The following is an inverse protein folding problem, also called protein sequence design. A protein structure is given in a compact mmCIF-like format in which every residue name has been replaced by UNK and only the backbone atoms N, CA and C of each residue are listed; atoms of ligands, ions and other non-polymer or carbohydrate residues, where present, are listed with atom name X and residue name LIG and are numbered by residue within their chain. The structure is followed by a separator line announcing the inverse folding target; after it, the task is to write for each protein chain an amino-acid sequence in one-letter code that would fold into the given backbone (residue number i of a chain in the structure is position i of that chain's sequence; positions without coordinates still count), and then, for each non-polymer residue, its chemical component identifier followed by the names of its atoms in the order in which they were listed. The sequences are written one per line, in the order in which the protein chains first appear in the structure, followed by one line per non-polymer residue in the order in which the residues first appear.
data_IF_206981250104
#
_entry.id   IF_206981250104
#
_cell.length_a   1.000
_cell.length_b   1.000
_cell.length_c   1.000
_cell.angle_alpha   90.00
_cell.angle_beta   90.00
_cell.angle_gamma   90.00
#
_symmetry.space_group_name_H-M   'P 1'
#
loop_
_entity.id
_entity.type
_entity.pdbx_description
1 polymer ?
#
# COMPACT_ATOMS: atom_id res chain seq x y z
N UNK A 1 -11.84 -2.72 0.89
CA UNK A 1 -10.75 -2.07 0.27
C UNK A 1 -10.93 -0.02 0.59
N UNK A 2 -10.11 0.47 1.54
CA UNK A 2 -10.07 1.93 2.00
C UNK A 2 -9.69 2.84 0.64
N UNK A 3 -10.89 3.45 0.11
CA UNK A 3 -9.94 4.35 -0.45
C UNK A 3 -9.61 5.70 -0.39
N UNK A 4 -8.93 6.59 -0.34
CA UNK A 4 -8.63 7.74 0.58
C UNK A 4 -8.07 8.77 0.07
N UNK A 5 -8.69 9.73 -0.06
CA UNK A 5 -7.73 10.96 -0.90
C UNK A 5 -6.70 11.64 0.24
N UNK A 6 -5.39 12.43 -0.31
CA UNK A 6 -4.55 12.56 0.25
C UNK A 6 -4.85 13.24 1.55
N UNK A 7 -5.50 14.28 1.65
CA UNK A 7 -6.59 14.66 2.81
C UNK A 7 -6.76 13.59 4.02
N UNK A 8 -7.69 12.53 3.61
CA UNK A 8 -8.08 11.31 4.24
C UNK A 8 -6.67 10.67 4.82
N UNK A 9 -5.72 10.13 3.70
CA UNK A 9 -4.31 9.59 4.29
C UNK A 9 -3.82 9.94 5.07
N UNK A 10 -3.55 11.28 5.50
CA UNK A 10 -3.01 12.09 6.60
C UNK A 10 -3.53 11.73 7.47
N UNK A 11 -4.38 11.59 7.78
CA UNK A 11 -5.43 11.34 9.26
C UNK A 11 -5.28 9.76 10.00
N UNK A 12 -5.45 9.02 8.46
CA UNK A 12 -5.42 7.37 8.35
C UNK A 12 -3.72 6.98 9.35
N UNK A 13 -2.98 7.34 8.00
CA UNK A 13 -1.57 7.04 8.38
C UNK A 13 -1.47 6.74 9.58
N UNK A 14 -1.46 7.69 10.48
CA UNK A 14 -0.84 8.32 11.77
C UNK A 14 -1.54 7.80 12.64
N UNK A 15 -2.69 6.70 12.70
CA UNK A 15 -3.87 5.90 13.26
C UNK A 15 -3.26 4.28 12.91
N UNK A 16 -2.59 3.97 12.20
CA UNK A 16 -1.88 2.71 11.59
C UNK A 16 -1.38 1.89 12.94
N UNK A 17 -1.62 0.84 13.52
CA UNK A 17 -0.76 0.23 13.92
C UNK A 17 -0.54 -1.43 13.76
N UNK A 18 0.96 -2.36 14.09
CA UNK A 18 1.34 -2.91 13.44
C UNK A 18 2.23 -3.20 12.93
N UNK A 19 2.05 -4.21 11.60
CA UNK A 19 3.19 -3.88 10.08
C UNK A 19 2.47 -3.44 8.93
N UNK A 20 2.95 -2.41 8.21
CA UNK A 20 2.61 -2.20 7.16
C UNK A 20 3.47 -2.31 5.92
N UNK A 21 2.78 -2.79 4.54
CA UNK A 21 3.71 -2.71 3.61
C UNK A 21 2.95 -1.39 3.12
N UNK A 22 4.01 -0.76 2.85
CA UNK A 22 3.50 0.41 1.85
C UNK A 22 4.11 0.50 0.75
N UNK A 23 3.39 0.71 -0.62
CA UNK A 23 3.68 1.17 -1.91
C UNK A 23 3.54 2.06 -2.49
N UNK A 24 4.57 3.17 -2.23
CA UNK A 24 4.57 4.33 -2.18
C UNK A 24 5.30 4.68 -4.21
N UNK A 25 4.43 6.02 -4.51
CA UNK A 25 5.26 6.67 -5.65
C UNK A 25 5.27 8.12 -5.54
N UNK A 26 4.96 8.92 -6.38
CA UNK A 26 5.21 10.24 -6.05
C UNK A 26 4.55 11.07 -4.74
N UNK A 27 3.48 10.80 -3.78
CA UNK A 27 3.20 10.81 -2.79
C UNK A 27 3.89 11.09 -1.52
N UNK A 28 4.74 9.65 -1.87
CA UNK A 28 5.79 9.19 -0.56
C UNK A 28 5.04 9.68 1.43
N UNK A 29 3.88 9.38 1.29
CA UNK A 29 3.20 9.58 2.73
C UNK A 29 3.59 8.16 3.39
N UNK A 30 4.19 7.56 2.97
CA UNK A 30 4.62 6.32 3.97
C UNK A 30 5.59 6.86 5.16
N UNK A 31 6.57 8.14 5.41
CA UNK A 31 6.78 9.13 6.14
C UNK A 31 5.72 9.26 6.86
N UNK A 32 4.82 9.48 7.00
CA UNK A 32 3.42 9.83 8.23
C UNK A 32 3.17 8.31 8.68
N UNK A 33 3.63 7.16 8.21
CA UNK A 33 2.97 5.74 9.14
C UNK A 33 4.03 6.09 10.64
N UNK A 34 2.92 6.12 11.46
CA UNK A 34 3.50 6.46 12.87
C UNK A 34 4.04 4.64 13.50
N UNK A 35 3.45 3.31 12.81
CA UNK A 35 3.35 1.73 12.54
C UNK A 35 5.06 1.61 11.82
N UNK A 36 5.41 0.29 11.97
CA UNK A 36 6.28 -0.46 11.44
C UNK A 36 6.27 -0.39 9.98
N UNK A 37 6.93 0.02 8.88
CA UNK A 37 7.14 0.25 7.85
C UNK A 37 7.58 -0.67 7.19
N UNK A 38 7.30 -1.05 5.91
CA UNK A 38 8.25 -1.89 5.25
C UNK A 38 7.64 -0.94 3.61
N UNK A 39 8.55 -0.22 3.40
CA UNK A 39 7.90 0.87 2.31
C UNK A 39 9.13 0.16 0.96
N UNK A 40 8.29 -0.18 -0.09
CA UNK A 40 8.46 -0.23 -1.48
C UNK A 40 8.51 0.94 -2.27
N UNK A 41 9.51 1.11 -3.00
CA UNK A 41 9.20 1.94 -4.10
C UNK A 41 8.24 1.84 -5.47
N UNK A 42 7.80 2.27 -6.40
CA UNK A 42 7.18 1.79 -7.54
C UNK A 42 7.67 2.91 -8.39
N UNK A 43 8.04 2.34 -8.99
CA UNK A 43 8.93 3.29 -10.39
C UNK A 43 7.94 4.07 -11.66
N UNK A 44 6.83 3.41 -11.43
CA UNK A 44 5.71 3.64 -12.57
C UNK A 44 4.56 3.61 -11.81
N UNK A 45 3.30 4.55 -12.47
CA UNK A 45 2.14 4.12 -11.79
C UNK A 45 1.72 3.10 -13.07
N UNK A 46 0.42 2.21 -12.00
CA UNK A 46 -0.25 1.49 -13.13
C UNK A 46 0.42 0.10 -13.15
N UNK A 47 -0.78 -1.26 -13.45
CA UNK A 47 -0.96 -2.48 -12.25
C UNK A 47 0.17 -3.18 -12.63
N UNK A 48 1.49 -3.13 -13.76
CA UNK A 48 2.32 -3.88 -14.19
C UNK A 48 3.27 -3.42 -13.04
N UNK A 49 3.81 -2.50 -12.72
CA UNK A 49 4.53 -1.94 -11.60
C UNK A 49 4.19 -2.20 -9.81
N UNK A 50 2.97 -1.73 -9.51
CA UNK A 50 2.04 -2.73 -8.56
C UNK A 50 2.05 -3.98 -8.57
N UNK A 51 1.42 -4.77 -9.56
CA UNK A 51 2.52 -6.28 -9.38
C UNK A 51 3.98 -6.49 -8.61
N UNK A 52 4.98 -5.96 -9.33
CA UNK A 52 6.22 -6.13 -8.94
C UNK A 52 6.68 -5.63 -7.66
N UNK A 53 6.02 -4.43 -7.51
CA UNK A 53 6.32 -3.86 -6.18
C UNK A 53 5.65 -4.81 -5.22
N UNK A 54 4.61 -6.02 -5.52
CA UNK A 54 4.23 -6.34 -4.37
C UNK A 54 4.99 -7.60 -4.08
N UNK A 55 5.19 -8.38 -5.43
CA UNK A 55 6.13 -9.68 -5.16
C UNK A 55 7.53 -8.87 -4.60
N UNK A 56 8.43 -8.05 -4.89
CA UNK A 56 9.35 -7.33 -4.69
C UNK A 56 9.37 -7.15 -2.89
N UNK A 57 8.11 -6.71 -2.13
CA UNK A 57 7.99 -6.68 -1.08
C UNK A 57 7.67 -7.73 -0.34
N UNK A 58 6.77 -8.74 -0.81
CA UNK A 58 6.49 -10.05 -0.52
C UNK A 58 8.02 -10.79 -0.08
N UNK A 59 8.45 -10.93 -0.96
CA UNK A 59 10.00 -11.74 -1.45
C UNK A 59 11.16 -11.11 -0.27
N UNK A 60 11.35 -10.09 -0.25
CA UNK A 60 12.35 -9.15 0.30
C UNK A 60 12.15 -9.11 1.93
N UNK A 61 10.53 -8.74 2.65
CA UNK A 61 10.74 -8.70 3.92
C UNK A 61 9.92 -9.73 4.73
N UNK A 62 10.80 -10.79 5.74
CA UNK A 62 10.19 -11.43 6.05
C UNK A 62 9.09 -10.89 7.56
N UNK A 63 9.54 -10.11 7.62
CA UNK A 63 8.55 -8.94 8.91
C UNK A 63 7.34 -8.79 8.39
N UNK A 64 6.68 -9.14 6.65
CA UNK A 64 5.67 -8.89 6.35
C UNK A 64 4.77 -10.09 6.23
N UNK A 65 5.68 -11.27 6.75
CA UNK A 65 4.75 -12.74 7.57
C UNK A 65 3.64 -11.94 8.84
N UNK A 66 2.47 -12.07 8.74
CA UNK A 66 1.36 -11.19 8.92
C UNK A 66 1.18 -9.89 9.16
N UNK A 67 1.59 -8.79 8.48
CA UNK A 67 1.13 -7.79 8.41
C UNK A 67 -0.07 -7.66 8.25
N UNK A 68 -0.36 -6.13 8.64
CA UNK A 68 -1.82 -5.59 9.08
C UNK A 68 -2.31 -5.06 7.87
N UNK A 69 -1.63 -3.85 7.49
CA UNK A 69 -2.40 -3.23 6.16
C UNK A 69 -1.21 -3.13 4.92
N UNK A 70 -1.83 -3.15 3.91
CA UNK A 70 -1.30 -3.07 2.74
C UNK A 70 -1.92 -1.39 1.88
N UNK A 71 -0.59 -0.50 2.11
CA UNK A 71 -1.21 1.00 2.03
C UNK A 71 -0.53 1.25 0.00
N UNK A 72 -1.33 1.44 -0.55
CA UNK A 72 -0.88 1.61 -1.91
C UNK A 72 -0.91 3.06 -2.27
N UNK A 73 -0.31 3.52 -3.03
CA UNK A 73 -0.23 5.18 -3.30
C UNK A 73 -0.46 4.74 -5.26
N UNK A 74 -1.58 5.35 -5.49
CA UNK A 74 -2.01 5.01 -7.04
C UNK A 74 -2.95 6.16 -7.57
N UNK A 75 -3.11 5.89 -8.67
CA UNK A 75 -4.03 6.88 -9.65
C UNK A 75 -4.65 6.81 -10.68
N UNK A 76 -5.00 5.16 -10.78
CA UNK A 76 -5.93 4.18 -12.23
C UNK A 76 -6.72 3.56 -11.28
N UNK A 77 -8.11 3.49 -12.10
CA UNK A 77 -9.05 2.62 -11.49
C UNK A 77 -8.92 1.13 -11.61
N UNK A 78 -7.92 0.81 -13.01
CA UNK A 78 -7.36 -0.79 -12.76
C UNK A 78 -6.40 -1.22 -11.81
N UNK A 79 -5.53 -0.22 -11.15
CA UNK A 79 -4.66 -0.80 -10.21
C UNK A 79 -6.22 -0.50 -8.76
N UNK A 80 -7.61 -0.37 -8.84
CA UNK A 80 -8.30 -0.58 -8.08
C UNK A 80 -8.75 -1.54 -7.71
N UNK A 81 -9.43 -1.88 -9.27
CA UNK A 81 -10.17 -3.66 -9.59
C UNK A 81 -9.24 -4.39 -9.09
N UNK A 82 -7.69 -4.53 -9.54
CA UNK A 82 -6.41 -5.60 -9.19
C UNK A 82 -6.51 -5.41 -7.38
N UNK A 83 -6.45 -4.86 -7.08
CA UNK A 83 -6.86 -4.75 -5.52
C UNK A 83 -7.78 -5.27 -4.90
N UNK A 84 -8.81 -4.76 -5.26
CA UNK A 84 -9.94 -5.47 -5.19
C UNK A 84 -9.99 -7.12 -4.56
N UNK A 85 -9.68 -7.61 -6.05
CA UNK A 85 -9.46 -8.92 -6.31
C UNK A 85 -8.30 -9.34 -5.14
N UNK A 86 -7.59 -8.69 -4.81
CA UNK A 86 -6.20 -9.34 -4.15
C UNK A 86 -6.17 -9.22 -2.87
N UNK A 87 -7.62 -8.31 -1.95
CA UNK A 87 -7.63 -7.93 -0.90
C UNK A 87 -8.46 -9.34 -0.20
N UNK A 88 -9.18 -10.18 -0.81
CA UNK A 88 -9.83 -11.15 -0.49
C UNK A 88 -8.82 -12.34 -0.34
N UNK A 89 -7.76 -12.30 -0.78
CA UNK A 89 -6.85 -13.53 -0.54
C UNK A 89 -5.36 -13.91 0.31
N UNK A 90 -4.62 -12.22 0.14
CA UNK A 90 -3.33 -12.51 0.71
C UNK A 90 -2.89 -10.91 0.98
N UNK A 91 -3.59 -10.14 0.66
CA UNK A 91 -2.79 -8.78 1.64
C UNK A 91 -3.58 -7.89 2.27
N UNK A 92 -4.35 -8.17 3.39
CA UNK A 92 -5.07 -8.05 4.44
C UNK A 92 -5.69 -6.99 4.13
N UNK A 93 -5.88 -5.72 5.10
CA UNK A 93 -6.50 -4.66 5.16
C UNK A 93 -5.70 -3.67 4.35
N UNK A 94 -6.57 -3.38 2.67
CA UNK A 94 -6.17 -2.33 1.69
C UNK A 94 -6.11 -0.96 1.97
N UNK A 95 -5.56 -0.11 2.00
CA UNK A 95 -5.50 1.41 1.61
C UNK A 95 -5.29 2.06 0.79
N UNK A 96 -6.48 2.23 -0.43
CA UNK A 96 -5.74 3.22 -1.47
C UNK A 96 -5.74 4.60 -1.27
N UNK A 97 -4.51 5.46 -1.80
CA UNK A 97 -4.33 6.77 -1.04
C UNK A 97 -4.68 7.34 -2.87
N UNK A 98 -5.34 7.88 -3.18
CA UNK A 98 -5.42 8.57 -4.24
C UNK A 98 -4.44 9.60 -4.51
N UNK A 99 -3.38 9.56 -5.32
CA UNK A 99 -2.33 10.62 -5.83
C UNK A 99 -3.01 10.90 -7.14
#
# INVERSE_FOLDING_TARGET
MDVVSRAGARRVLAGLQGWVLYLYGDCEMYKLVAARVVAVKRLHPGVEDLVEALKYGLRHAPELRGFDFTVVEGRGEEEKELLVGLELSQLRKIIYVEC
#
